data_IF_257899141807
#
_entry.id   IF_257899141807
#
_cell.length_a   1.000
_cell.length_b   1.000
_cell.length_c   1.000
_cell.angle_alpha   90.00
_cell.angle_beta   90.00
_cell.angle_gamma   90.00
#
_symmetry.space_group_name_H-M   'P 1'
#
loop_
_entity.id
_entity.type
_entity.pdbx_description
1 polymer ?
#
# COMPACT_ATOMS: atom_id res chain seq x y z
N UNK A 1 7.57 2.87 -30.82
CA UNK A 1 9.05 2.94 -30.17
C UNK A 1 9.66 3.94 -29.91
N UNK A 2 9.31 4.58 -28.59
CA UNK A 2 9.83 6.11 -28.32
C UNK A 2 11.26 6.12 -28.00
N UNK A 3 12.33 6.69 -28.60
CA UNK A 3 13.41 6.73 -28.83
C UNK A 3 13.39 8.04 -27.49
N UNK A 4 13.41 7.47 -26.40
CA UNK A 4 13.79 8.33 -25.18
C UNK A 4 15.31 8.55 -25.15
N UNK A 5 15.87 9.89 -25.38
CA UNK A 5 17.56 9.88 -25.24
C UNK A 5 18.35 10.23 -23.87
N UNK A 6 18.90 9.05 -23.68
CA UNK A 6 19.58 8.89 -22.55
C UNK A 6 20.33 9.79 -22.53
N UNK A 7 19.96 10.86 -22.12
CA UNK A 7 21.05 12.33 -21.51
C UNK A 7 20.65 12.75 -20.34
N UNK A 8 19.64 12.88 -19.60
CA UNK A 8 19.12 13.07 -18.43
C UNK A 8 18.84 12.10 -17.06
N UNK A 9 20.16 11.07 -17.17
CA UNK A 9 19.86 9.47 -15.93
C UNK A 9 20.44 10.48 -14.41
N UNK A 10 20.95 11.70 -14.54
CA UNK A 10 21.38 11.68 -13.07
C UNK A 10 20.33 13.45 -12.25
N UNK A 11 19.68 13.37 -13.43
CA UNK A 11 18.36 14.22 -12.59
C UNK A 11 16.94 13.53 -12.03
N UNK A 12 16.93 12.51 -12.21
CA UNK A 12 15.78 11.61 -11.83
C UNK A 12 16.31 10.61 -10.67
N UNK A 13 17.43 10.32 -10.62
CA UNK A 13 18.11 9.22 -9.26
C UNK A 13 17.76 10.47 -7.64
N UNK A 14 17.47 11.25 -8.11
CA UNK A 14 17.89 12.26 -6.64
C UNK A 14 16.53 12.39 -5.69
N UNK A 15 15.43 11.81 -6.08
CA UNK A 15 13.90 11.94 -5.76
C UNK A 15 13.69 10.82 -5.24
N UNK A 16 14.09 9.01 -4.77
CA UNK A 16 13.66 8.08 -4.80
C UNK A 16 12.64 8.54 -3.38
N UNK A 17 11.46 8.64 -3.37
CA UNK A 17 10.44 8.48 -1.98
C UNK A 17 11.21 7.16 -1.32
N UNK A 18 10.96 7.15 0.09
CA UNK A 18 10.93 6.48 1.03
C UNK A 18 9.26 5.74 1.67
N UNK A 19 8.71 5.16 1.18
CA UNK A 19 7.77 4.74 1.17
C UNK A 19 7.44 3.40 2.03
N UNK A 20 6.77 3.55 3.23
CA UNK A 20 6.07 1.97 3.96
C UNK A 20 4.63 1.84 3.61
N UNK A 21 4.19 0.36 3.32
CA UNK A 21 2.76 -0.07 3.15
C UNK A 21 2.42 -0.30 3.93
N UNK A 22 1.37 0.62 4.47
CA UNK A 22 0.20 -0.09 5.51
C UNK A 22 -1.16 -0.28 5.46
N UNK A 23 -1.72 -1.08 6.42
CA UNK A 23 -2.65 -1.28 6.01
C UNK A 23 -3.83 -0.54 6.87
N UNK A 24 -5.20 0.25 5.69
CA UNK A 24 -5.88 0.92 6.58
C UNK A 24 -7.72 0.58 6.33
N UNK A 25 -8.17 0.24 7.25
CA UNK A 25 -9.31 -0.03 7.48
C UNK A 25 -10.60 1.22 6.82
N UNK A 26 -11.00 1.28 5.75
CA UNK A 26 -11.95 1.85 5.23
C UNK A 26 -13.48 1.32 5.89
N UNK A 27 -14.64 1.89 6.22
CA UNK A 27 -16.13 1.72 5.97
C UNK A 27 -17.04 2.15 5.02
N UNK A 28 -17.51 0.90 4.41
CA UNK A 28 -18.74 1.77 2.99
C UNK A 28 -20.06 1.18 3.78
N UNK A 29 -20.85 1.82 3.34
CA UNK A 29 -22.42 1.51 3.55
C UNK A 29 -22.69 0.55 2.63
N UNK A 30 -22.86 -0.32 2.84
CA UNK A 30 -23.74 -1.16 1.41
C UNK A 30 -25.22 -1.05 1.54
N UNK A 31 -25.77 -0.62 0.53
CA UNK A 31 -27.22 -0.43 0.76
C UNK A 31 -27.83 -1.85 0.12
N UNK A 32 -27.56 -2.58 0.02
CA UNK A 32 -28.38 -4.25 -0.29
C UNK A 32 -28.66 -5.12 1.21
N UNK A 33 -27.41 -4.97 2.12
CA UNK A 33 -27.84 -5.22 3.64
C UNK A 33 -28.19 -4.08 4.58
N UNK A 34 -28.32 -3.33 3.97
CA UNK A 34 -28.82 -1.89 4.87
C UNK A 34 -27.92 -2.09 6.21
N UNK A 35 -26.29 -2.14 6.06
CA UNK A 35 -24.86 -2.27 6.89
C UNK A 35 -24.01 -1.33 6.40
N UNK A 36 -23.27 -0.53 7.76
CA UNK A 36 -22.35 -0.64 7.61
C UNK A 36 -20.90 -1.50 7.47
N UNK A 37 -20.64 -1.85 6.38
CA UNK A 37 -19.18 -2.75 6.00
C UNK A 37 -18.04 -1.89 6.22
N UNK A 38 -17.42 -2.91 6.33
CA UNK A 38 -15.85 -2.67 7.05
C UNK A 38 -14.61 -3.63 5.66
N UNK A 39 -14.12 -2.71 5.02
CA UNK A 39 -12.91 -3.63 4.32
C UNK A 39 -11.24 -2.84 4.94
N UNK A 40 -10.85 -3.46 4.30
CA UNK A 40 -8.66 -2.80 4.56
C UNK A 40 -8.58 -2.96 2.97
N UNK A 41 -7.82 -2.15 2.96
CA UNK A 41 -6.76 -1.72 1.64
C UNK A 41 -4.99 -1.34 2.58
N UNK A 42 -4.70 -1.37 1.19
CA UNK A 42 -3.09 -1.09 1.22
C UNK A 42 -2.90 0.84 0.79
N UNK A 43 -2.48 1.48 1.60
CA UNK A 43 -1.80 2.77 2.04
C UNK A 43 -0.44 2.52 2.01
N UNK A 44 0.22 3.47 0.87
CA UNK A 44 1.82 3.97 0.64
C UNK A 44 1.85 5.31 1.46
N UNK A 45 2.70 4.96 2.69
CA UNK A 45 2.53 6.39 2.81
C UNK A 45 4.18 6.74 2.87
N UNK A 46 4.42 7.93 2.22
CA UNK A 46 5.75 8.63 2.31
C UNK A 46 6.61 8.94 3.30
N UNK A 47 7.84 8.32 4.08
CA UNK A 47 7.91 8.91 5.46
C UNK A 47 9.35 9.46 5.40
N UNK A 48 9.98 9.86 3.79
CA UNK A 48 10.87 10.39 3.95
C UNK A 48 11.19 10.60 1.99
N UNK A 49 12.70 11.40 1.88
CA UNK A 49 12.88 11.76 0.85
C UNK A 49 14.58 11.37 0.99
N UNK A 50 14.96 10.54 0.45
CA UNK A 50 16.59 10.36 -0.02
C UNK A 50 17.11 11.57 -0.86
N UNK A 51 17.94 12.12 -0.38
CA UNK A 51 18.01 13.97 -0.90
C UNK A 51 19.60 13.84 -1.47
N UNK A 52 20.55 13.21 -0.44
CA UNK A 52 21.80 13.62 -0.79
C UNK A 52 22.57 11.89 0.24
N UNK A 53 22.72 11.27 -1.42
CA UNK A 53 23.99 10.21 -1.27
C UNK A 53 24.87 10.15 -2.33
N UNK A 54 26.17 10.10 -2.10
CA UNK A 54 27.14 9.39 -3.17
C UNK A 54 27.36 8.41 -3.58
N UNK A 55 28.21 7.71 -4.43
CA UNK A 55 28.69 6.71 -4.85
C UNK A 55 28.17 5.50 -4.10
N UNK A 56 28.99 4.38 -3.35
CA UNK A 56 28.62 3.42 -3.26
C UNK A 56 27.35 3.52 -1.96
N UNK A 57 26.98 4.33 -0.95
CA UNK A 57 26.69 4.17 0.06
C UNK A 57 25.09 4.84 -1.07
N UNK A 58 25.20 5.41 -2.21
CA UNK A 58 23.43 5.37 -2.56
C UNK A 58 22.88 4.22 -3.24
N UNK A 59 23.65 3.20 -3.82
CA UNK A 59 22.86 2.08 -4.35
C UNK A 59 22.79 1.21 -2.74
N UNK A 60 23.84 1.47 -1.81
CA UNK A 60 23.00 0.40 -0.14
C UNK A 60 21.56 1.00 0.17
N UNK A 61 21.20 2.14 -0.07
CA UNK A 61 20.53 2.76 0.35
C UNK A 61 18.89 2.99 -0.38
N UNK A 62 19.09 2.94 -1.43
CA UNK A 62 18.42 2.09 -2.55
C UNK A 62 17.90 0.63 -2.10
N UNK A 63 18.52 0.04 -2.13
CA UNK A 63 18.50 -1.72 -1.79
C UNK A 63 17.68 -1.84 -0.45
N UNK A 64 18.09 -0.87 0.48
CA UNK A 64 17.64 -0.78 1.67
C UNK A 64 16.28 -0.45 1.85
N UNK A 65 16.02 0.86 1.08
CA UNK A 65 14.74 1.42 0.72
C UNK A 65 13.58 0.50 -0.14
N UNK A 66 13.85 -0.37 -1.33
CA UNK A 66 13.56 -1.50 -1.75
C UNK A 66 13.26 -2.34 -0.76
N UNK A 67 13.84 -3.05 -0.14
CA UNK A 67 13.65 -4.15 0.94
C UNK A 67 12.95 -3.37 2.01
N UNK A 68 12.66 -2.30 2.54
CA UNK A 68 11.90 -1.70 3.84
C UNK A 68 10.15 -2.01 2.75
N UNK A 69 10.26 -1.22 1.73
CA UNK A 69 9.02 -1.44 0.69
C UNK A 69 8.35 -2.76 0.61
N UNK A 70 9.24 -3.68 0.43
CA UNK A 70 9.05 -4.92 -0.17
C UNK A 70 8.43 -5.34 1.29
N UNK A 71 9.04 -5.76 2.34
CA UNK A 71 8.87 -6.43 3.70
C UNK A 71 7.37 -5.76 4.31
N UNK A 72 7.39 -4.29 4.27
CA UNK A 72 6.01 -3.69 4.91
C UNK A 72 4.70 -4.24 4.00
N UNK A 73 4.72 -4.37 2.81
CA UNK A 73 4.26 -4.66 1.37
C UNK A 73 3.41 -6.05 1.88
N UNK A 74 4.12 -7.14 1.99
CA UNK A 74 4.12 -8.38 2.47
C UNK A 74 3.15 -8.89 3.59
N UNK A 75 4.05 -7.84 4.92
CA UNK A 75 3.22 -7.84 6.27
C UNK A 75 2.06 -7.54 6.16
N UNK A 76 2.06 -6.64 5.75
CA UNK A 76 0.95 -5.38 5.59
C UNK A 76 -0.33 -6.53 4.62
N UNK A 77 0.08 -6.49 3.73
CA UNK A 77 -1.18 -7.00 3.16
C UNK A 77 -1.25 -8.57 3.53
N UNK A 78 -0.75 -9.29 4.35
CA UNK A 78 -1.28 -10.65 4.73
C UNK A 78 -2.64 -10.16 5.82
N UNK A 79 -1.96 -9.04 6.73
CA UNK A 79 -3.09 -8.44 7.73
C UNK A 79 -4.80 -8.11 7.10
N UNK A 80 -4.43 -7.28 5.72
CA UNK A 80 -5.29 -6.60 4.61
C UNK A 80 -6.05 -8.12 4.46
N UNK A 81 -5.51 -9.42 3.85
CA UNK A 81 -6.14 -10.43 3.39
C UNK A 81 -7.03 -10.97 4.56
N UNK A 82 -6.83 -11.41 5.73
CA UNK A 82 -6.78 -11.67 7.09
C UNK A 82 -8.18 -10.98 7.25
N UNK A 83 -7.94 -9.79 7.75
CA UNK A 83 -9.05 -8.92 7.95
C UNK A 83 -10.08 -8.88 7.38
N UNK A 84 -10.05 -8.62 5.68
CA UNK A 84 -10.92 -8.55 4.80
C UNK A 84 -11.69 -9.60 4.66
N UNK A 85 -11.25 -11.05 4.67
CA UNK A 85 -11.98 -12.26 5.61
C UNK A 85 -12.76 -12.27 6.40
N UNK A 86 -12.70 -11.83 7.82
CA UNK A 86 -13.77 -11.56 9.04
C UNK A 86 -14.25 -10.49 8.39
N UNK A 87 -13.52 -9.39 7.76
CA UNK A 87 -14.92 -8.42 7.75
C UNK A 87 -16.35 -9.13 7.04
N UNK A 88 -16.00 -9.65 5.22
CA UNK A 88 -16.56 -10.51 5.31
C UNK A 88 -17.73 -11.29 5.60
N UNK A 89 -17.42 -12.58 6.68
CA UNK A 89 -18.10 -12.94 7.44
C UNK A 89 -18.95 -12.56 8.31
N UNK A 90 -18.15 -11.30 8.88
CA UNK A 90 -19.14 -10.17 9.99
C UNK A 90 -20.46 -9.42 8.94
N UNK A 91 -20.18 -9.44 8.12
CA UNK A 91 -21.14 -8.74 6.92
C UNK A 91 -21.81 -9.74 6.92
N UNK A 92 -21.94 -10.60 6.50
CA UNK A 92 -22.81 -12.05 6.17
C UNK A 92 -23.86 -12.44 7.27
N UNK A 93 -23.28 -12.48 8.48
CA UNK A 93 -23.89 -12.02 10.00
C UNK A 93 -24.48 -11.18 10.10
N UNK A 94 -24.36 -9.64 10.12
CA UNK A 94 -25.38 -8.80 10.05
C UNK A 94 -26.18 -8.69 8.81
N UNK A 95 -26.37 -8.94 7.92
CA UNK A 95 -27.23 -8.91 6.82
C UNK A 95 -28.46 -9.85 7.04
N UNK A 96 -29.18 -8.92 7.85
CA UNK A 96 -30.54 -9.72 7.90
C UNK A 96 -31.39 -10.13 7.06
N UNK A 97 -32.31 -11.15 6.38
CA UNK A 97 -32.77 -11.33 5.40
C UNK A 97 -33.61 -9.95 6.36
N UNK A 98 -34.53 -9.40 4.57
CA UNK A 98 -35.52 -9.04 5.12
C UNK A 98 -36.74 -9.70 5.45
N UNK A 99 -37.35 -9.57 6.55
CA UNK A 99 -38.94 -10.11 6.45
C UNK A 99 -39.59 -9.83 5.06
N UNK A 100 -39.64 -11.12 4.64
CA UNK A 100 -40.76 -11.15 2.81
C UNK A 100 -41.63 -10.74 3.59
#
# INVERSE_FOLDING_TARGET
>A
MLHFRCTLPWLCAALLPSCIVVPRTVEVYDPECQVVARHMDLQAVQIGYISRCSNQGCAALIVAAAATVTATAIISGSIVVIGNTVYWFEKQGRCNPLPE
#
